data_IF_231198689836
#
_entry.id   IF_231198689836
#
_cell.length_a   1.000
_cell.length_b   1.000
_cell.length_c   1.000
_cell.angle_alpha   90.00
_cell.angle_beta   90.00
_cell.angle_gamma   90.00
#
_symmetry.space_group_name_H-M   'P 1'
#
loop_
_entity.id
_entity.type
_entity.pdbx_description
1 polymer ?
#
# COMPACT_ATOMS: atom_id res chain seq x y z
N UNK A 1 42.77 -18.89 -20.04
CA UNK A 1 42.04 -18.07 -21.21
C UNK A 1 40.66 -18.50 -20.84
N UNK A 2 40.00 -17.13 -20.61
CA UNK A 2 38.30 -17.62 -20.05
C UNK A 2 37.53 -17.09 -21.41
N UNK A 3 36.68 -17.92 -21.89
CA UNK A 3 35.94 -16.90 -22.69
C UNK A 3 34.83 -16.71 -22.15
N UNK A 4 34.89 -15.33 -22.36
CA UNK A 4 33.56 -14.38 -21.63
C UNK A 4 32.39 -14.48 -22.83
N UNK A 5 31.32 -15.17 -22.34
CA UNK A 5 29.75 -15.37 -23.24
C UNK A 5 29.26 -14.18 -23.22
N UNK A 6 29.56 -13.50 -24.23
CA UNK A 6 28.66 -11.71 -24.53
C UNK A 6 27.21 -12.67 -24.51
N UNK A 7 26.43 -11.89 -23.75
CA UNK A 7 24.52 -12.01 -23.40
C UNK A 7 24.29 -11.42 -24.48
N UNK A 8 23.35 -11.88 -25.34
CA UNK A 8 22.61 -11.58 -26.63
C UNK A 8 22.07 -10.23 -26.70
N UNK A 9 22.99 -9.41 -27.82
CA UNK A 9 22.37 -8.38 -27.52
C UNK A 9 21.16 -7.69 -27.66
N UNK A 10 20.28 -6.56 -26.69
CA UNK A 10 18.76 -6.36 -26.94
C UNK A 10 18.60 -6.19 -28.17
N UNK A 11 18.92 -6.27 -29.15
CA UNK A 11 18.69 -6.03 -31.13
C UNK A 11 18.60 -7.73 -31.13
N UNK A 12 19.00 -9.06 -30.75
CA UNK A 12 18.85 -10.08 -30.75
C UNK A 12 17.36 -10.51 -29.80
N UNK A 13 17.17 -10.25 -28.78
CA UNK A 13 16.27 -10.55 -28.18
C UNK A 13 14.61 -10.13 -28.29
N UNK A 14 15.30 -8.95 -29.02
CA UNK A 14 13.84 -8.24 -30.14
C UNK A 14 13.42 -8.49 -31.06
N UNK A 15 14.37 -9.02 -31.94
CA UNK A 15 14.44 -10.38 -33.53
C UNK A 15 13.51 -11.70 -32.64
N UNK A 16 14.12 -12.31 -31.91
CA UNK A 16 13.67 -13.29 -31.36
C UNK A 16 12.02 -13.46 -31.04
N UNK A 17 11.63 -12.42 -30.07
CA UNK A 17 10.69 -12.32 -29.49
C UNK A 17 9.59 -11.42 -30.74
N UNK A 18 9.85 -10.83 -31.46
CA UNK A 18 9.18 -10.22 -32.76
C UNK A 18 8.70 -12.24 -33.69
N UNK A 19 9.88 -12.51 -33.83
CA UNK A 19 9.65 -14.10 -34.78
C UNK A 19 8.16 -14.68 -34.00
N UNK A 20 8.80 -14.91 -32.22
CA UNK A 20 8.02 -15.68 -32.00
C UNK A 20 6.45 -14.95 -31.68
N UNK A 21 6.49 -13.62 -31.90
CA UNK A 21 4.92 -13.08 -31.97
C UNK A 21 4.82 -13.25 -33.41
N UNK A 22 5.48 -13.45 -34.55
CA UNK A 22 4.93 -13.45 -36.34
C UNK A 22 4.63 -15.26 -35.98
N UNK A 23 5.13 -15.73 -35.21
CA UNK A 23 4.59 -17.72 -35.84
C UNK A 23 3.20 -17.83 -34.44
N UNK A 24 3.02 -16.97 -33.64
CA UNK A 24 2.14 -17.22 -32.73
C UNK A 24 1.05 -16.37 -33.58
N UNK A 25 0.69 -15.43 -34.13
CA UNK A 25 -0.07 -14.98 -35.02
C UNK A 25 -0.53 -15.58 -36.66
N UNK A 26 0.33 -16.34 -36.93
CA UNK A 26 -0.04 -17.62 -38.07
C UNK A 26 0.02 -18.94 -37.68
N UNK A 27 -0.36 -19.13 -36.23
CA UNK A 27 -0.85 -20.14 -35.37
C UNK A 27 -2.47 -19.94 -34.86
N UNK A 28 -2.44 -18.57 -35.11
CA UNK A 28 -3.86 -18.43 -34.68
C UNK A 28 -4.90 -18.96 -36.15
N UNK A 29 -4.85 -19.49 -37.38
CA UNK A 29 -5.21 -19.44 -38.10
C UNK A 29 -5.45 -20.91 -38.69
N UNK A 30 -5.52 -21.75 -37.57
CA UNK A 30 -5.81 -23.26 -37.84
C UNK A 30 -7.25 -23.02 -37.73
N UNK A 31 -8.16 -22.78 -38.95
CA UNK A 31 -9.67 -23.28 -39.29
C UNK A 31 -9.41 -24.62 -38.96
N UNK A 32 -9.83 -24.76 -37.45
CA UNK A 32 -10.50 -26.10 -37.08
C UNK A 32 -11.32 -26.89 -38.38
N UNK A 33 -11.14 -28.18 -39.06
CA UNK A 33 -11.76 -28.62 -39.90
C UNK A 33 -13.26 -29.12 -40.22
N UNK A 34 -13.95 -28.48 -38.75
CA UNK A 34 -15.82 -28.70 -38.95
C UNK A 34 -16.95 -27.23 -38.85
N UNK A 35 -15.87 -26.46 -39.67
CA UNK A 35 -16.75 -25.38 -39.84
C UNK A 35 -17.82 -24.73 -38.93
N UNK A 36 -16.96 -24.94 -37.78
CA UNK A 36 -17.52 -24.34 -36.61
C UNK A 36 -17.35 -22.54 -36.85
N UNK A 37 -18.70 -21.74 -36.68
CA UNK A 37 -18.03 -20.06 -36.61
C UNK A 37 -16.92 -20.13 -35.69
N UNK A 38 -16.03 -19.42 -35.62
CA UNK A 38 -14.84 -18.36 -34.97
C UNK A 38 -15.13 -18.03 -33.84
N UNK A 39 -14.65 -18.10 -32.80
CA UNK A 39 -14.89 -18.01 -31.50
C UNK A 39 -14.60 -16.63 -30.99
N UNK A 40 -15.58 -15.99 -30.37
CA UNK A 40 -15.26 -14.41 -30.28
C UNK A 40 -14.17 -13.78 -29.84
N UNK A 41 -13.72 -13.19 -30.32
CA UNK A 41 -12.49 -12.27 -29.96
C UNK A 41 -12.74 -11.62 -28.44
N UNK A 42 -13.50 -11.47 -27.87
CA UNK A 42 -14.01 -11.12 -26.52
C UNK A 42 -14.19 -12.52 -25.39
N UNK A 43 -13.53 -13.20 -25.44
CA UNK A 43 -14.24 -15.00 -25.04
C UNK A 43 -13.06 -14.84 -23.23
N UNK A 44 -12.18 -14.34 -23.80
CA UNK A 44 -10.95 -14.26 -22.98
C UNK A 44 -10.76 -13.15 -21.96
N UNK A 45 -10.88 -13.26 -20.15
CA UNK A 45 -11.48 -12.12 -19.19
C UNK A 45 -9.56 -12.11 -18.82
N UNK A 46 -9.54 -10.38 -18.78
CA UNK A 46 -8.19 -9.80 -18.31
C UNK A 46 -7.82 -11.03 -16.86
N UNK A 47 -7.00 -11.55 -16.65
CA UNK A 47 -6.76 -11.60 -15.44
C UNK A 47 -6.63 -11.17 -14.41
N UNK A 48 -5.83 -9.60 -14.45
CA UNK A 48 -5.91 -8.73 -12.82
C UNK A 48 -7.24 -7.85 -13.09
N UNK A 49 -7.75 -7.97 -13.90
CA UNK A 49 -9.32 -7.18 -13.83
C UNK A 49 -10.29 -8.54 -13.00
N UNK A 50 -10.27 -9.51 -13.37
CA UNK A 50 -10.47 -10.26 -12.95
C UNK A 50 -10.58 -10.59 -11.59
N UNK A 51 -9.35 -10.41 -11.14
CA UNK A 51 -8.78 -10.23 -9.25
C UNK A 51 -9.60 -9.20 -9.26
N UNK A 52 -9.52 -8.41 -9.95
CA UNK A 52 -10.35 -6.84 -8.34
C UNK A 52 -11.51 -6.97 -9.18
N UNK A 53 -12.41 -7.78 -9.86
CA UNK A 53 -13.57 -8.12 -9.67
C UNK A 53 -14.01 -9.09 -8.57
N UNK A 54 -12.45 -10.16 -8.52
CA UNK A 54 -12.86 -10.81 -7.00
C UNK A 54 -12.83 -9.82 -5.61
N UNK A 55 -12.08 -9.08 -5.80
CA UNK A 55 -11.70 -8.74 -4.60
C UNK A 55 -12.92 -7.60 -4.21
N UNK A 56 -13.62 -7.06 -5.22
CA UNK A 56 -14.79 -6.55 -5.00
C UNK A 56 -15.57 -7.30 -4.22
N UNK A 57 -16.10 -8.59 -4.80
CA UNK A 57 -16.93 -9.44 -3.87
C UNK A 57 -16.34 -9.56 -2.41
N UNK A 58 -15.47 -9.80 -2.14
CA UNK A 58 -14.62 -9.27 -0.52
C UNK A 58 -15.43 -8.08 -0.26
N UNK A 59 -15.18 -6.71 -0.57
CA UNK A 59 -15.99 -5.71 -0.33
C UNK A 59 -17.23 -5.96 0.11
N UNK A 60 -18.17 -6.28 -0.80
CA UNK A 60 -19.80 -6.90 -0.96
C UNK A 60 -19.65 -7.81 0.36
N UNK A 61 -19.26 -8.51 0.63
CA UNK A 61 -19.12 -9.34 1.91
C UNK A 61 -19.16 -8.30 3.27
N UNK A 62 -18.66 -6.93 2.89
CA UNK A 62 -18.26 -5.84 3.97
C UNK A 62 -19.53 -5.44 4.31
N UNK A 63 -20.66 -5.74 2.78
CA UNK A 63 -21.68 -4.40 2.75
C UNK A 63 -22.70 -5.25 3.18
N UNK A 64 -22.59 -6.90 3.26
CA UNK A 64 -23.96 -7.33 3.91
C UNK A 64 -24.09 -7.34 5.02
N UNK A 65 -25.46 -6.95 5.35
CA UNK A 65 -26.17 -6.29 6.35
C UNK A 65 -26.67 -7.62 7.47
N UNK A 66 -26.67 -8.77 6.43
CA UNK A 66 -27.04 -10.51 7.11
C UNK A 66 -25.82 -10.70 8.12
N UNK A 67 -24.72 -9.97 8.21
CA UNK A 67 -23.61 -10.52 8.89
C UNK A 67 -23.03 -9.18 9.70
N UNK A 68 -22.79 -9.95 11.24
CA UNK A 68 -21.81 -9.25 12.28
C UNK A 68 -21.30 -8.11 11.98
N UNK A 69 -21.29 -7.33 12.61
CA UNK A 69 -21.03 -6.05 12.66
C UNK A 69 -18.97 -6.05 12.84
N UNK A 70 -18.74 -7.08 13.34
CA UNK A 70 -17.27 -7.07 13.62
C UNK A 70 -16.83 -7.80 12.59
N UNK A 71 -17.77 -8.88 11.99
CA UNK A 71 -17.23 -9.58 10.14
C UNK A 71 -17.24 -8.65 9.33
N UNK A 72 -18.49 -7.89 9.04
CA UNK A 72 -18.13 -6.79 8.39
C UNK A 72 -16.99 -5.69 8.41
N UNK A 73 -16.65 -5.35 9.29
CA UNK A 73 -15.53 -4.28 9.82
C UNK A 73 -14.20 -5.47 9.26
N UNK A 74 -13.94 -6.89 9.60
CA UNK A 74 -12.64 -7.32 9.37
C UNK A 74 -13.02 -7.77 7.53
N UNK A 75 -14.15 -7.99 6.94
CA UNK A 75 -13.99 -8.22 5.41
C UNK A 75 -13.81 -7.04 5.18
N UNK A 76 -13.78 -5.38 5.33
CA UNK A 76 -13.35 -4.60 4.69
C UNK A 76 -11.98 -4.71 4.82
N UNK A 77 -11.48 -5.02 5.72
CA UNK A 77 -9.72 -5.18 5.98
C UNK A 77 -9.07 -6.32 5.16
N UNK A 78 -9.69 -7.45 5.05
CA UNK A 78 -9.62 -8.15 3.67
C UNK A 78 -9.36 -7.51 2.48
N UNK A 79 -10.51 -7.01 2.52
CA UNK A 79 -10.28 -5.87 1.06
C UNK A 79 -9.00 -5.44 0.98
N UNK A 80 -8.98 -4.58 1.82
CA UNK A 80 -7.15 -3.78 2.04
C UNK A 80 -6.17 -4.27 1.86
N UNK A 81 -6.37 -5.31 2.67
CA UNK A 81 -4.93 -6.48 2.45
C UNK A 81 -4.98 -7.34 1.27
N UNK A 82 -6.17 -7.50 0.68
CA UNK A 82 -5.69 -7.93 -0.51
C UNK A 82 -5.29 -6.96 -1.32
N UNK A 83 -6.03 -5.66 -1.58
CA UNK A 83 -5.41 -4.69 -2.25
C UNK A 83 -3.94 -4.48 -2.59
N UNK A 84 -3.51 -4.14 -1.44
CA UNK A 84 -2.00 -3.87 -1.18
C UNK A 84 -1.19 -5.20 -1.68
N UNK A 85 -1.16 -6.57 -1.53
CA UNK A 85 -0.93 -7.57 -1.92
C UNK A 85 -1.07 -7.47 -3.65
N UNK A 86 -1.92 -7.21 -4.24
CA UNK A 86 -2.20 -7.00 -5.32
C UNK A 86 -1.19 -6.25 -6.13
N UNK A 87 -1.24 -4.48 -5.56
CA UNK A 87 -0.10 -4.23 -6.01
C UNK A 87 1.21 -3.88 -5.65
N UNK A 88 1.81 -4.73 -4.34
CA UNK A 88 2.52 -5.59 -4.48
C UNK A 88 3.34 -6.10 -5.17
N UNK A 89 2.60 -7.00 -5.94
CA UNK A 89 3.02 -8.26 -6.72
C UNK A 89 2.97 -8.00 -8.04
N UNK A 90 1.08 -7.95 -8.64
CA UNK A 90 1.01 -8.05 -9.83
C UNK A 90 1.44 -6.57 -10.47
N UNK A 91 0.61 -5.90 -10.00
CA UNK A 91 1.17 -3.90 -10.46
C UNK A 91 2.53 -3.87 -10.63
N UNK A 92 3.19 -4.41 -9.61
CA UNK A 92 4.26 -3.89 -9.44
C UNK A 92 5.14 -4.73 -10.89
N UNK A 93 4.76 -6.34 -11.20
CA UNK A 93 5.17 -7.12 -12.55
C UNK A 93 4.77 -6.17 -13.76
N UNK A 94 3.53 -6.12 -13.90
CA UNK A 94 3.20 -5.11 -14.52
C UNK A 94 3.82 -3.97 -15.07
N UNK A 95 4.76 -2.67 -14.25
CA UNK A 95 5.34 -1.98 -14.00
C UNK A 95 6.55 -2.44 -14.85
N UNK A 96 6.76 -3.61 -14.09
CA UNK A 96 8.56 -4.07 -14.52
C UNK A 96 8.26 -4.50 -15.96
N UNK A 97 7.16 -4.88 -16.19
CA UNK A 97 7.21 -5.52 -17.92
C UNK A 97 6.93 -3.92 -18.89
N UNK A 98 5.98 -3.04 -18.08
CA UNK A 98 6.37 -1.51 -19.22
C UNK A 98 7.65 -1.07 -19.05
N UNK A 99 8.31 -0.67 -17.77
CA UNK A 99 10.03 -0.61 -18.21
C UNK A 99 10.89 -1.00 -19.09
N UNK A 100 10.83 -2.40 -19.06
CA UNK A 100 11.41 -3.40 -19.78
C UNK A 100 11.16 -3.21 -21.62
N UNK A 101 10.21 -2.51 -21.77
CA UNK A 101 9.82 -2.37 -23.20
C UNK A 101 9.25 -3.73 -23.81
N UNK A 102 8.49 -4.79 -22.91
CA UNK A 102 7.86 -5.70 -23.03
C UNK A 102 6.36 -5.35 -23.59
N UNK A 103 5.75 -5.55 -24.70
CA UNK A 103 5.02 -4.54 -25.43
C UNK A 103 3.76 -6.21 -25.61
N UNK A 104 3.60 -7.23 -25.34
CA UNK A 104 3.10 -8.33 -25.28
C UNK A 104 1.25 -7.92 -24.93
N UNK A 105 0.44 -8.35 -25.20
CA UNK A 105 -0.50 -7.98 -25.21
C UNK A 105 -1.05 -9.11 -23.85
N UNK A 106 -1.98 -8.82 -23.25
CA UNK A 106 -2.76 -9.69 -22.26
C UNK A 106 -3.60 -10.59 -23.02
N UNK A 107 -3.96 -11.79 -22.50
CA UNK A 107 -4.85 -12.68 -23.19
C UNK A 107 -6.55 -12.18 -23.61
N UNK A 108 -6.91 -11.26 -23.16
CA UNK A 108 -8.09 -9.84 -23.52
C UNK A 108 -8.13 -9.32 -24.45
N UNK A 109 -6.41 -9.02 -24.86
CA UNK A 109 -5.71 -8.14 -26.28
C UNK A 109 -5.33 -6.73 -25.85
N UNK A 110 -5.36 -6.57 -24.40
CA UNK A 110 -5.07 -5.27 -23.55
C UNK A 110 -3.38 -5.25 -24.00
N UNK A 111 -2.90 -4.18 -24.15
CA UNK A 111 -1.25 -3.74 -24.38
C UNK A 111 -0.89 -3.63 -22.40
N UNK A 112 0.10 -3.98 -21.90
CA UNK A 112 0.40 -3.50 -20.64
C UNK A 112 0.01 -2.35 -20.35
N UNK A 113 0.19 -1.22 -20.64
CA UNK A 113 -0.26 0.44 -20.81
C UNK A 113 -1.58 0.56 -20.56
N UNK A 114 -2.41 -0.08 -21.43
CA UNK A 114 -4.14 -0.06 -21.47
C UNK A 114 -4.84 -1.38 -20.13
N UNK A 115 -3.98 -2.72 -19.97
CA UNK A 115 -4.09 -2.69 -18.56
C UNK A 115 -3.78 -2.23 -17.46
N UNK A 116 -3.03 -1.65 -17.51
CA UNK A 116 -2.43 -0.79 -16.04
C UNK A 116 -3.51 0.76 -15.79
N UNK A 117 -4.00 1.40 -16.97
CA UNK A 117 -4.81 2.31 -16.86
C UNK A 117 -6.32 1.60 -16.22
N UNK A 118 -6.51 0.61 -17.09
CA UNK A 118 -8.08 0.07 -16.32
C UNK A 118 -8.13 -0.48 -14.95
N UNK A 119 -6.57 -0.67 -14.70
CA UNK A 119 -6.11 -1.11 -12.69
C UNK A 119 -6.81 -0.08 -12.18
N UNK A 120 -5.79 0.73 -12.82
CA UNK A 120 -5.55 2.41 -11.69
C UNK A 120 -6.84 2.72 -12.01
N UNK A 121 -7.96 3.20 -12.82
CA UNK A 121 -8.94 3.11 -12.55
C UNK A 121 -10.16 2.29 -12.10
N UNK A 122 -10.24 1.48 -12.05
CA UNK A 122 -10.93 0.03 -11.40
C UNK A 122 -10.46 0.08 -9.67
N UNK A 123 -9.25 0.34 -9.22
CA UNK A 123 -8.73 0.15 -7.77
C UNK A 123 -9.08 1.06 -7.44
N UNK A 124 -9.52 2.87 -7.77
CA UNK A 124 -9.40 4.05 -7.43
C UNK A 124 -11.23 3.78 -7.19
N UNK A 125 -11.58 3.29 -7.86
CA UNK A 125 -13.21 3.12 -7.64
C UNK A 125 -13.46 2.47 -6.22
N UNK A 126 -12.94 1.30 -6.22
CA UNK A 126 -12.99 0.27 -4.91
C UNK A 126 -12.20 0.91 -3.93
N UNK A 127 -11.28 1.59 -3.65
CA UNK A 127 -10.85 2.40 -2.81
C UNK A 127 -11.74 3.16 -2.62
N UNK A 128 -12.33 4.12 -3.04
CA UNK A 128 -13.55 5.09 -2.84
C UNK A 128 -14.64 4.35 -1.83
N UNK A 129 -15.17 3.58 -2.98
CA UNK A 129 -15.84 2.21 -2.46
C UNK A 129 -15.92 2.56 -0.62
N UNK A 130 -14.61 1.55 -0.57
CA UNK A 130 -14.41 1.11 0.58
C UNK A 130 -14.51 1.72 1.58
N UNK A 131 -13.48 3.21 1.17
CA UNK A 131 -13.05 4.18 2.08
C UNK A 131 -14.52 5.12 2.94
N UNK A 132 -15.62 5.54 1.79
CA UNK A 132 -16.79 6.05 1.81
C UNK A 132 -17.60 4.87 2.79
N UNK A 133 -17.77 3.35 2.83
CA UNK A 133 -18.67 2.60 3.49
C UNK A 133 -17.62 2.48 4.78
N UNK A 134 -16.47 2.10 4.97
CA UNK A 134 -15.75 2.23 6.25
C UNK A 134 -16.67 3.71 7.33
N UNK A 135 -16.27 5.11 6.70
CA UNK A 135 -16.62 6.08 7.30
C UNK A 135 -17.66 6.64 7.51
N UNK A 136 -18.93 6.03 6.44
CA UNK A 136 -19.82 6.55 6.58
C UNK A 136 -20.94 5.27 7.23
N UNK A 137 -20.34 4.19 7.44
CA UNK A 137 -20.96 2.77 7.41
C UNK A 137 -20.59 2.31 8.79
N UNK A 138 -19.46 1.63 8.73
CA UNK A 138 -18.72 0.86 9.26
C UNK A 138 -18.49 1.28 10.90
N UNK A 139 -17.67 2.77 10.91
CA UNK A 139 -17.36 3.55 12.22
C UNK A 139 -18.81 4.32 12.57
N UNK A 140 -19.81 4.30 12.35
CA UNK A 140 -20.53 5.05 13.07
C UNK A 140 -21.97 3.78 13.36
N UNK A 141 -21.68 2.78 13.05
CA UNK A 141 -22.27 1.39 13.32
C UNK A 141 -21.49 0.88 15.20
N UNK A 142 -19.80 0.84 14.74
CA UNK A 142 -18.93 0.16 15.71
C UNK A 142 -19.49 1.60 17.13
N UNK A 143 -19.94 3.12 16.52
CA UNK A 143 -20.73 4.36 17.69
C UNK A 143 -21.50 3.73 18.36
N UNK A 144 -22.32 3.29 17.29
CA UNK A 144 -23.39 2.64 18.47
C UNK A 144 -23.92 1.74 19.74
N UNK A 145 -22.22 0.68 19.00
CA UNK A 145 -21.94 -0.48 19.78
C UNK A 145 -20.52 -0.12 21.24
N UNK A 146 -20.48 1.49 21.13
CA UNK A 146 -19.71 2.13 22.19
C UNK A 146 -17.98 1.74 22.08
N UNK A 147 -17.95 1.06 20.52
CA UNK A 147 -16.30 1.29 20.26
C UNK A 147 -16.61 2.31 19.32
N UNK A 148 -15.57 3.20 19.62
CA UNK A 148 -14.92 4.62 19.06
C UNK A 148 -14.05 5.03 18.71
N UNK A 149 -13.80 5.40 17.50
CA UNK A 149 -12.37 5.98 17.16
C UNK A 149 -12.37 7.28 16.99
N UNK A 150 -11.27 7.67 17.82
CA UNK A 150 -11.66 9.08 18.29
C UNK A 150 -10.57 9.72 18.04
N UNK A 151 -10.66 11.78 17.51
CA UNK A 151 -9.38 12.77 17.36
C UNK A 151 -8.96 13.19 18.36
N UNK A 152 -7.88 13.66 18.54
CA UNK A 152 -7.15 14.36 19.83
C UNK A 152 -8.14 15.25 20.25
N UNK A 153 -8.97 16.29 19.55
CA UNK A 153 -9.62 17.23 19.79
C UNK A 153 -10.62 16.67 20.62
N UNK A 154 -11.16 15.79 20.25
CA UNK A 154 -12.56 15.05 20.88
C UNK A 154 -12.25 14.36 22.10
N UNK A 155 -11.01 14.25 22.41
CA UNK A 155 -10.85 13.91 23.86
C UNK A 155 -11.18 14.42 25.14
N UNK A 156 -11.24 13.78 26.14
CA UNK A 156 -11.28 15.00 27.77
C UNK A 156 -9.93 15.32 27.90
N UNK A 157 -9.99 15.93 28.97
CA UNK A 157 -8.46 16.64 29.11
C UNK A 157 -7.97 15.57 29.95
N UNK A 158 -8.49 14.57 30.62
CA UNK A 158 -8.34 14.03 31.27
C UNK A 158 -7.44 12.87 30.69
N UNK A 159 -8.12 12.16 29.58
CA UNK A 159 -7.77 11.45 28.53
C UNK A 159 -6.31 11.69 27.80
N UNK A 160 -6.30 13.42 27.39
CA UNK A 160 -5.68 13.73 26.63
C UNK A 160 -4.02 13.68 27.73
N UNK A 161 -4.40 14.36 29.03
CA UNK A 161 -3.03 13.89 29.94
C UNK A 161 -2.72 12.52 30.13
N UNK A 162 -3.82 11.32 30.30
CA UNK A 162 -3.28 10.43 30.60
C UNK A 162 -2.32 9.68 28.65
N UNK A 163 -2.74 9.97 27.66
CA UNK A 163 -2.49 9.81 26.53
C UNK A 163 -0.90 11.19 26.03
N UNK A 164 -0.96 11.45 27.17
CA UNK A 164 0.25 12.67 26.61
C UNK A 164 1.66 12.42 27.71
N UNK A 165 0.92 11.23 28.62
CA UNK A 165 2.25 10.89 29.44
C UNK A 165 2.79 9.40 28.78
N UNK A 166 1.66 8.65 28.62
CA UNK A 166 2.08 7.41 27.43
C UNK A 166 2.83 7.64 26.68
N UNK A 167 2.66 8.82 25.70
CA UNK A 167 3.61 9.11 24.24
C UNK A 167 4.58 9.61 24.84
N UNK A 168 5.29 10.59 25.80
CA UNK A 168 5.90 10.55 26.89
C UNK A 168 7.37 9.45 27.18
N UNK A 169 6.41 8.81 27.70
CA UNK A 169 7.00 7.31 27.94
C UNK A 169 7.18 6.75 27.48
N UNK A 170 6.67 6.06 26.44
CA UNK A 170 6.68 4.72 25.75
C UNK A 170 6.97 5.33 24.12
N UNK A 171 6.52 6.41 23.51
CA UNK A 171 6.13 6.68 22.15
C UNK A 171 7.31 7.50 21.92
N UNK A 172 7.14 8.67 22.24
CA UNK A 172 8.75 9.66 22.09
C UNK A 172 10.10 8.80 22.05
N UNK A 173 10.50 8.40 22.62
CA UNK A 173 11.86 7.65 22.92
C UNK A 173 12.43 6.34 21.52
N UNK A 174 11.04 5.76 20.85
CA UNK A 174 11.51 5.43 19.97
C UNK A 174 10.99 6.04 18.59
N UNK A 175 10.65 7.46 18.46
CA UNK A 175 10.49 8.36 17.48
C UNK A 175 11.82 8.82 16.88
N UNK A 176 12.09 8.71 15.74
CA UNK A 176 13.60 9.04 14.91
C UNK A 176 12.68 10.06 13.75
N UNK A 177 12.88 11.48 14.27
CA UNK A 177 12.33 12.00 13.09
C UNK A 177 13.41 12.54 12.43
N UNK A 178 13.00 12.48 10.52
CA UNK A 178 14.09 12.88 9.91
C UNK A 178 14.05 14.19 8.76
N UNK A 179 14.78 14.99 9.09
CA UNK A 179 14.23 16.13 8.33
C UNK A 179 15.30 16.17 6.93
N UNK A 180 14.64 16.92 6.07
CA UNK A 180 15.10 17.03 4.48
C UNK A 180 15.83 18.30 4.21
N UNK A 181 16.67 18.14 3.54
CA UNK A 181 17.82 19.20 3.88
C UNK A 181 19.05 18.69 2.24
N UNK A 182 20.01 19.54 1.82
CA UNK A 182 20.58 19.75 1.17
C UNK A 182 22.36 18.79 1.33
N UNK A 183 21.98 18.44 2.31
CA UNK A 183 22.95 17.79 3.44
C UNK A 183 22.19 16.55 4.11
N UNK A 184 20.84 16.12 3.82
CA UNK A 184 20.43 14.82 4.26
C UNK A 184 19.63 14.74 2.62
N UNK A 185 19.68 13.90 2.27
CA UNK A 185 18.87 13.62 1.04
C UNK A 185 17.42 12.92 1.80
N UNK A 186 16.32 12.85 1.11
CA UNK A 186 15.00 12.08 1.27
C UNK A 186 15.30 10.65 1.76
N UNK A 187 14.89 10.40 3.15
CA UNK A 187 14.95 8.86 3.90
C UNK A 187 14.30 7.91 2.85
N UNK A 188 14.81 7.24 3.06
CA UNK A 188 14.05 5.54 2.27
C UNK A 188 12.87 5.45 3.07
N UNK A 189 11.74 5.45 2.64
CA UNK A 189 10.31 4.65 2.95
C UNK A 189 10.55 3.41 3.16
N UNK A 190 9.88 2.71 4.12
CA UNK A 190 9.83 1.03 3.85
C UNK A 190 8.68 0.72 3.62
N UNK A 191 8.46 -0.35 3.05
CA UNK A 191 6.86 -0.96 1.92
C UNK A 191 5.82 -1.01 3.27
N UNK A 192 4.65 -0.46 3.44
CA UNK A 192 3.56 -0.90 3.90
C UNK A 192 3.85 0.47 5.01
N UNK A 193 4.92 0.57 5.68
CA UNK A 193 4.89 1.73 6.81
C UNK A 193 4.08 3.00 6.76
N UNK A 194 3.59 3.38 7.66
CA UNK A 194 2.87 4.05 8.22
C UNK A 194 3.57 5.67 8.35
N UNK A 195 3.58 6.98 7.77
CA UNK A 195 4.80 7.96 8.40
C UNK A 195 3.71 8.95 8.07
N UNK A 196 4.03 9.91 8.90
CA UNK A 196 4.11 11.51 8.64
C UNK A 196 5.03 12.56 7.89
N UNK A 197 4.51 12.96 6.47
CA UNK A 197 4.75 14.37 6.23
C UNK A 197 5.00 15.47 6.94
N UNK A 198 6.05 15.85 7.42
CA UNK A 198 5.65 17.68 7.98
C UNK A 198 6.40 18.55 7.60
N UNK A 199 5.96 19.81 7.43
CA UNK A 199 6.12 20.56 6.77
C UNK A 199 6.47 21.68 8.35
N UNK A 200 7.79 21.93 8.38
CA UNK A 200 7.90 22.93 9.75
C UNK A 200 8.56 24.36 9.40
N UNK A 201 8.88 24.80 9.86
CA UNK A 201 9.34 26.51 9.50
C UNK A 201 10.26 26.87 10.77
N UNK A 202 11.54 27.56 10.41
CA UNK A 202 12.04 28.06 11.17
C UNK A 202 11.72 29.20 11.17
N UNK A 203 10.98 29.81 12.37
CA UNK A 203 10.68 30.94 12.84
C UNK A 203 11.41 32.52 12.79
N UNK A 204 13.07 32.28 12.74
CA UNK A 204 13.71 32.84 12.98
C UNK A 204 14.60 33.29 11.04
N UNK A 205 14.30 32.25 10.32
CA UNK A 205 15.12 32.79 9.02
C UNK A 205 13.02 32.40 8.29
N UNK A 206 12.47 32.09 8.29
CA UNK A 206 10.83 32.19 7.45
C UNK A 206 11.06 30.52 6.51
N UNK A 207 12.60 29.87 6.32
CA UNK A 207 12.46 28.52 5.92
C UNK A 207 11.88 27.32 6.12
N UNK A 208 10.96 26.92 5.10
CA UNK A 208 10.60 25.67 5.27
C UNK A 208 10.90 24.55 5.28
N UNK A 209 11.40 23.38 6.04
CA UNK A 209 11.94 22.44 5.81
C UNK A 209 10.41 21.00 5.50
N UNK A 210 10.56 19.96 5.08
CA UNK A 210 10.07 18.57 4.67
C UNK A 210 10.90 17.70 6.16
N UNK A 211 10.02 17.48 6.63
CA UNK A 211 10.57 16.00 7.69
C UNK A 211 9.57 14.96 7.52
N UNK A 212 9.97 13.76 7.70
CA UNK A 212 9.71 12.36 8.11
C UNK A 212 9.29 11.79 9.32
N UNK A 213 8.33 11.57 9.90
CA UNK A 213 8.40 10.54 10.66
C UNK A 213 7.71 9.50 10.85
N UNK A 214 8.66 8.32 10.87
CA UNK A 214 7.69 6.70 11.06
C UNK A 214 7.09 6.40 12.15
N UNK A 215 5.44 6.19 12.12
CA UNK A 215 5.10 5.47 12.79
C UNK A 215 5.36 3.65 13.33
N UNK A 216 6.04 4.00 14.35
CA UNK A 216 6.72 2.84 15.24
C UNK A 216 5.71 1.45 14.99
N UNK A 217 6.33 0.55 13.92
CA UNK A 217 5.32 -1.09 14.20
C UNK A 217 5.60 -1.80 15.30
N UNK A 218 6.19 -1.50 16.50
CA UNK A 218 6.46 -2.30 17.51
C UNK A 218 5.44 -1.90 18.60
N UNK A 219 4.54 -0.81 18.24
CA UNK A 219 3.69 -0.30 19.07
C UNK A 219 2.21 -0.37 18.88
N UNK A 220 1.54 -0.44 19.48
CA UNK A 220 -0.30 -0.68 19.47
C UNK A 220 -0.45 -0.03 18.08
N UNK A 221 -1.47 -0.65 16.91
CA UNK A 221 -1.68 0.85 16.19
C UNK A 221 -2.85 1.22 16.64
N UNK A 222 -3.64 0.85 17.60
CA UNK A 222 -4.95 1.40 17.93
C UNK A 222 -4.78 2.05 19.30
N UNK A 223 -4.53 2.99 20.06
CA UNK A 223 -4.22 3.06 21.53
C UNK A 223 -5.23 3.39 22.48
N UNK A 224 -6.12 2.67 23.45
CA UNK A 224 -7.10 2.79 24.14
C UNK A 224 -6.79 4.18 24.87
N UNK A 225 -7.92 5.19 25.11
CA UNK A 225 -8.13 6.19 25.35
C UNK A 225 -8.56 6.10 26.85
N UNK A 226 -9.06 5.16 27.26
CA UNK A 226 -9.81 4.56 28.56
C UNK A 226 -8.72 3.87 29.19
N UNK A 227 -8.79 3.26 30.66
CA UNK A 227 -8.26 2.64 31.21
C UNK A 227 -8.70 1.30 31.97
N UNK A 228 -8.34 0.13 30.66
CA UNK A 228 -9.27 -0.98 30.87
C UNK A 228 -9.02 -1.71 32.09
N UNK A 229 -8.33 -1.21 32.49
CA UNK A 229 -8.05 -1.88 34.23
C UNK A 229 -9.69 -1.54 34.89
N UNK A 230 -9.80 0.08 35.21
CA UNK A 230 -10.78 0.71 35.94
C UNK A 230 -12.29 0.34 35.52
N UNK A 231 -12.83 -0.71 36.13
CA UNK A 231 -14.06 -1.16 36.31
C UNK A 231 -15.47 0.09 36.29
N UNK A 232 -14.39 1.10 36.98
CA UNK A 232 -15.73 2.16 36.69
C UNK A 232 -16.13 3.25 35.11
N UNK A 233 -14.67 2.92 34.39
CA UNK A 233 -14.86 3.51 33.26
C UNK A 233 -15.39 2.39 32.13
N UNK A 234 -15.41 1.25 32.36
CA UNK A 234 -15.92 0.26 31.03
C UNK A 234 -17.29 0.43 31.04
N UNK A 235 -18.16 1.16 31.51
CA UNK A 235 -19.51 1.38 31.17
C UNK A 235 -19.99 2.37 30.00
N UNK A 236 -19.00 3.29 29.69
CA UNK A 236 -19.23 4.72 29.15
C UNK A 236 -18.95 4.34 27.42
N UNK A 237 -17.63 3.79 27.08
CA UNK A 237 -17.71 3.40 25.91
C UNK A 237 -16.31 2.38 25.86
N UNK A 238 -15.83 2.53 24.36
CA UNK A 238 -14.41 1.73 23.94
C UNK A 238 -13.43 2.74 23.33
N UNK A 239 -13.04 3.88 23.49
CA UNK A 239 -12.53 4.72 23.06
C UNK A 239 -11.10 3.84 22.42
N UNK A 240 -10.47 4.34 21.29
CA UNK A 240 -9.54 4.40 21.05
C UNK A 240 -8.62 5.73 20.06
N UNK A 241 -7.36 5.89 20.45
CA UNK A 241 -7.05 6.86 19.26
C UNK A 241 -6.03 5.89 18.29
N UNK A 242 -5.65 6.37 17.21
CA UNK A 242 -5.06 6.07 16.15
C UNK A 242 -3.49 6.33 16.41
N UNK A 243 -2.02 6.15 16.29
CA UNK A 243 -0.95 5.69 16.99
C UNK A 243 -0.22 7.30 16.04
N UNK A 244 -0.52 7.36 14.86
CA UNK A 244 -0.42 8.48 13.82
C UNK A 244 -1.23 9.71 14.57
N UNK A 245 -2.26 9.84 14.98
CA UNK A 245 -2.79 10.92 15.08
C UNK A 245 -2.83 11.30 16.72
N UNK A 246 -2.16 10.59 17.74
CA UNK A 246 -1.28 11.00 19.18
C UNK A 246 0.29 11.10 18.66
N UNK A 247 0.74 10.88 17.55
CA UNK A 247 1.79 11.38 17.71
C UNK A 247 1.87 13.13 16.84
N UNK A 248 1.16 13.03 15.73
CA UNK A 248 0.57 13.82 15.37
C UNK A 248 0.13 15.60 16.01
N UNK A 249 -0.46 15.23 17.09
CA UNK A 249 -0.93 15.77 18.57
C UNK A 249 0.27 16.34 19.32
N UNK A 250 1.54 15.78 19.32
CA UNK A 250 2.64 16.15 20.08
C UNK A 250 4.17 16.21 19.19
N UNK A 251 3.23 16.54 17.94
CA UNK A 251 4.84 17.06 16.43
C UNK A 251 5.82 17.91 17.30
N UNK A 252 5.06 19.21 18.16
CA UNK A 252 5.94 20.50 18.75
C UNK A 252 7.10 19.79 19.36
N UNK A 253 6.69 18.55 20.57
CA UNK A 253 8.30 17.73 20.97
C UNK A 253 9.39 17.20 20.11
N UNK A 254 9.19 17.01 18.97
CA UNK A 254 9.87 16.34 17.92
C UNK A 254 10.35 17.67 17.17
N UNK A 255 9.77 18.93 17.05
CA UNK A 255 10.63 19.64 16.50
C UNK A 255 10.75 21.00 17.00
N UNK A 256 11.62 21.71 18.14
CA UNK A 256 11.41 22.14 19.42
C UNK A 256 11.88 23.50 18.56
N UNK A 257 11.39 24.52 18.71
CA UNK A 257 12.02 25.63 18.18
C UNK A 257 11.56 26.02 17.13
N UNK A 258 10.56 25.20 16.25
CA UNK A 258 9.86 25.33 15.02
C UNK A 258 8.79 25.11 14.62
N UNK A 259 8.01 25.82 13.78
CA UNK A 259 6.54 25.98 13.34
C UNK A 259 5.74 24.59 12.44
N UNK A 260 5.15 23.82 12.85
CA UNK A 260 4.37 23.04 12.46
C UNK A 260 3.54 23.52 11.60
N UNK A 261 3.45 23.78 10.18
CA UNK A 261 2.71 24.48 9.35
C UNK A 261 1.75 23.22 8.63
N UNK A 262 2.28 21.91 8.64
CA UNK A 262 1.04 21.05 7.91
C UNK A 262 2.10 19.58 8.35
N UNK A 263 1.26 18.50 8.70
CA UNK A 263 1.29 17.24 8.95
C UNK A 263 0.07 16.13 8.26
N UNK A 264 0.58 15.24 7.43
CA UNK A 264 -0.24 14.03 6.83
C UNK A 264 0.85 12.69 6.84
N UNK A 265 -0.46 11.99 6.80
CA UNK A 265 0.35 10.69 7.01
C UNK A 265 0.10 10.09 5.38
N UNK A 266 1.17 9.54 5.27
CA UNK A 266 1.45 8.49 4.18
C UNK A 266 1.70 7.53 3.85
N UNK A 267 1.95 6.45 3.60
CA UNK A 267 2.33 5.40 2.73
C UNK A 267 2.57 5.18 1.70
N UNK A 268 4.01 4.14 1.18
CA UNK A 268 4.47 3.52 0.32
C UNK A 268 4.60 2.25 0.35
N UNK A 269 3.12 1.57 -0.96
CA UNK A 269 3.58 0.15 -1.13
C UNK A 269 4.52 0.18 -1.99
N UNK A 270 5.69 -1.24 -1.92
CA UNK A 270 6.77 -1.28 -2.48
C UNK A 270 6.84 -2.93 -3.70
N UNK A 271 7.57 -2.73 -4.38
CA UNK A 271 7.36 -4.20 -4.99
C UNK A 271 8.14 -5.07 -4.47
N UNK A 272 7.25 -6.21 -3.61
CA UNK A 272 7.66 -7.52 -3.11
C UNK A 272 8.06 -8.46 -3.65
N UNK A 273 7.45 -8.48 -5.03
CA UNK A 273 7.33 -9.87 -6.15
C UNK A 273 9.24 -10.49 -6.08
N UNK A 274 9.64 -11.56 -6.04
CA UNK A 274 10.95 -12.28 -5.98
C UNK A 274 10.78 -12.70 -7.35
N UNK A 275 11.63 -12.70 -8.48
CA UNK A 275 12.46 -13.14 -9.45
C UNK A 275 13.96 -13.85 -8.93
N UNK A 276 13.82 -15.27 -8.93
CA UNK A 276 14.68 -15.72 -8.85
C UNK A 276 15.04 -16.50 -10.17
N UNK A 277 16.22 -15.79 -10.78
CA UNK A 277 16.99 -16.66 -12.08
C UNK A 277 17.19 -17.63 -11.64
N UNK A 278 16.80 -18.85 -13.20
CA UNK A 278 17.16 -19.65 -13.35
C UNK A 278 18.81 -20.53 -13.13
N UNK A 279 19.31 -19.13 -13.38
CA UNK A 279 21.13 -19.10 -12.97
C UNK A 279 21.24 -19.41 -11.60
N UNK A 280 21.03 -18.79 -10.69
CA UNK A 280 21.45 -18.43 -9.54
C UNK A 280 21.08 -19.93 -8.64
N UNK A 281 20.63 -21.30 -9.47
CA UNK A 281 20.13 -22.04 -8.95
C UNK A 281 21.22 -23.59 -8.19
N UNK A 282 22.15 -22.82 -8.18
CA UNK A 282 23.67 -23.44 -7.43
C UNK A 282 23.62 -22.87 -6.22
N UNK A 283 23.10 -22.26 -5.72
CA UNK A 283 23.25 -21.56 -4.63
C UNK A 283 22.25 -20.83 -4.24
N UNK A 284 20.93 -22.10 -4.17
CA UNK A 284 19.34 -21.32 -3.99
C UNK A 284 19.45 -20.65 -2.40
N UNK A 285 20.45 -20.78 -1.28
CA UNK A 285 20.61 -19.85 -0.52
C UNK A 285 20.70 -18.67 -0.20
N UNK A 286 22.06 -18.50 -0.82
CA UNK A 286 22.35 -17.46 -1.41
C UNK A 286 21.92 -16.36 -2.09
N UNK A 287 20.93 -17.19 -2.95
CA UNK A 287 19.84 -16.62 -3.90
C UNK A 287 18.65 -15.66 -3.33
N UNK A 288 18.33 -16.79 -2.60
CA UNK A 288 16.81 -16.46 -1.73
C UNK A 288 17.95 -15.21 -0.31
N UNK A 289 18.92 -15.34 -0.16
CA UNK A 289 19.51 -14.24 0.55
C UNK A 289 19.70 -12.91 0.17
N UNK A 290 19.90 -13.15 -1.50
CA UNK A 290 19.95 -11.61 -1.82
C UNK A 290 18.73 -10.73 -2.43
N UNK A 291 17.64 -11.84 -3.24
CA UNK A 291 16.60 -11.34 -3.47
C UNK A 291 15.42 -10.84 -2.10
N UNK A 292 15.97 -11.47 -0.88
CA UNK A 292 14.84 -10.87 0.24
C UNK A 292 15.52 -9.47 0.68
N UNK A 293 17.02 -9.72 0.76
CA UNK A 293 17.98 -8.11 0.49
C UNK A 293 17.29 -7.26 -0.37
N UNK A 294 17.22 -7.53 -1.54
CA UNK A 294 16.39 -7.09 -2.73
C UNK A 294 15.02 -6.50 -2.39
N UNK A 295 14.37 -7.77 -2.04
CA UNK A 295 12.98 -7.11 -2.23
C UNK A 295 12.65 -6.18 -0.76
N UNK A 296 13.79 -5.59 0.20
CA UNK A 296 13.36 -5.03 1.21
C UNK A 296 13.81 -3.31 0.50
N UNK A 297 14.14 -2.89 -0.53
CA UNK A 297 14.52 -2.13 -1.10
C UNK A 297 14.11 -1.93 -2.75
N UNK A 298 12.72 -2.67 -2.90
CA UNK A 298 12.27 -2.92 -4.15
C UNK A 298 11.67 -0.93 -4.36
N UNK A 299 11.36 -1.06 -5.47
CA UNK A 299 10.79 0.04 -6.41
C UNK A 299 8.88 0.42 -5.64
N UNK A 300 8.89 1.74 -5.29
CA UNK A 300 7.88 2.21 -5.28
C UNK A 300 6.53 2.55 -6.04
N UNK A 301 5.52 1.29 -6.06
CA UNK A 301 4.28 0.68 -6.94
C UNK A 301 3.27 1.61 -6.64
N UNK A 302 3.02 2.39 -4.75
CA UNK A 302 1.71 3.48 -5.10
C UNK A 302 2.32 3.98 -3.85
N UNK A 303 1.57 5.29 -3.95
CA UNK A 303 1.73 6.09 -2.67
C UNK A 303 0.03 6.64 -1.97
N UNK A 304 -0.02 6.21 -1.20
CA UNK A 304 -0.89 7.04 -0.12
C UNK A 304 -0.74 8.01 0.51
N UNK A 305 -1.91 9.01 0.68
CA UNK A 305 -1.86 10.13 1.28
C UNK A 305 -3.38 10.41 2.12
N UNK A 306 -3.30 10.95 2.94
CA UNK A 306 -4.36 11.64 3.87
C UNK A 306 -4.57 12.71 3.26
N UNK A 307 -5.86 13.35 3.47
CA UNK A 307 -6.73 14.28 3.10
C UNK A 307 -6.76 14.99 3.87
N UNK A 308 -6.78 14.89 5.33
CA UNK A 308 -7.16 15.24 6.46
C UNK A 308 -5.98 15.65 7.11
N UNK A 309 -5.86 17.14 7.33
CA UNK A 309 -5.09 18.24 7.74
C UNK A 309 -5.03 18.25 9.70
#
# INVERSE_FOLDING_TARGET
MAQIFDAPSKAILRSQIAEHIAENDNNDHRVDQEGEAPLPKDRFFDRELSWLKFNQRVLECAENEDMPLLERANFAAIFASNLDEFFMVRVAGLKRRIDSGIAVPSAAGLSPRQQLRAISETAHRLQDEHAHYTIDTILPELEKERIVLLTWDKLTSSEQERLSRYYRQQVFPVLTPLAVDPAHPFPYISGGSINLAVIVENPASGKSHFARVKIPGNLPRLVPVDDMTDEESKDERYGFIAMEKLIAAHLESLFPGMIIKEARSFRVTRNEDIDVEEDDAENLLNAMEKELLRRRFGPPIRLEISDET
#
